data_IF_643297067675
#
_entry.id   IF_643297067675
#
_cell.length_a   1.000
_cell.length_b   1.000
_cell.length_c   1.000
_cell.angle_alpha   90.00
_cell.angle_beta   90.00
_cell.angle_gamma   90.00
#
_symmetry.space_group_name_H-M   'P 1'
#
loop_
_entity.id
_entity.type
_entity.pdbx_description
1 polymer ?
#
# COMPACT_ATOMS: atom_id res chain seq x y z
N UNK A 1 -14.55 -7.11 35.43
CA UNK A 1 -15.04 -6.93 33.79
C UNK A 1 -13.62 -5.70 33.52
N UNK A 2 -13.00 -5.91 32.57
CA UNK A 2 -12.17 -5.24 31.91
C UNK A 2 -12.52 -3.92 31.69
N UNK A 3 -12.60 -2.79 32.29
CA UNK A 3 -13.33 -1.76 31.46
C UNK A 3 -12.88 -1.43 30.55
N UNK A 4 -13.12 -0.82 29.00
CA UNK A 4 -12.18 -1.25 27.61
C UNK A 4 -11.22 -0.57 27.63
N UNK A 5 -9.65 -0.90 26.75
CA UNK A 5 -8.45 -0.35 27.28
C UNK A 5 -8.51 0.46 26.19
N UNK A 6 -8.48 2.03 26.77
CA UNK A 6 -8.27 3.34 25.59
C UNK A 6 -7.63 3.33 25.21
N UNK A 7 -7.82 4.19 23.87
CA UNK A 7 -6.86 3.87 22.42
C UNK A 7 -6.35 5.50 22.74
N UNK A 8 -4.86 5.11 22.80
CA UNK A 8 -4.31 6.39 23.01
C UNK A 8 -3.59 7.01 21.54
N UNK A 9 -4.09 7.71 20.71
CA UNK A 9 -2.97 8.09 19.45
C UNK A 9 -2.27 9.45 19.67
N UNK A 10 -1.28 9.13 19.77
CA UNK A 10 -0.13 10.23 20.12
C UNK A 10 0.44 10.65 18.37
N UNK A 11 0.52 11.77 18.17
CA UNK A 11 1.40 12.28 16.64
C UNK A 11 2.92 12.25 16.78
N UNK A 12 3.67 11.83 15.65
CA UNK A 12 4.88 11.27 15.79
C UNK A 12 5.91 12.20 16.19
N UNK A 13 5.40 13.50 16.37
CA UNK A 13 6.53 14.74 17.05
C UNK A 13 6.71 14.61 18.51
N UNK A 14 5.80 13.72 18.66
CA UNK A 14 5.97 13.83 20.47
C UNK A 14 6.58 12.25 20.94
N UNK A 15 6.80 11.42 20.31
CA UNK A 15 8.14 10.47 20.72
C UNK A 15 9.20 11.10 21.09
N UNK A 16 9.94 11.62 21.30
CA UNK A 16 10.84 12.07 21.62
C UNK A 16 11.42 12.68 22.84
N UNK A 17 10.10 12.96 23.46
CA UNK A 17 10.03 13.71 24.81
C UNK A 17 9.48 13.57 25.87
N UNK A 18 9.43 11.80 26.38
CA UNK A 18 9.05 11.25 27.03
C UNK A 18 10.30 10.47 27.87
N UNK A 19 10.63 11.41 29.41
CA UNK A 19 11.03 11.11 30.54
C UNK A 19 10.35 9.70 30.44
N UNK A 20 10.72 8.53 29.95
CA UNK A 20 10.55 7.06 30.83
C UNK A 20 10.54 6.89 31.86
N UNK A 21 9.84 6.69 33.02
CA UNK A 21 10.00 6.04 34.06
C UNK A 21 10.29 4.02 33.36
N UNK A 22 12.14 3.80 33.91
CA UNK A 22 12.42 2.72 33.25
C UNK A 22 11.30 1.45 33.47
N UNK A 23 10.33 1.54 34.58
CA UNK A 23 10.52 0.07 35.26
C UNK A 23 8.87 -0.52 34.46
N UNK A 24 8.80 -0.42 32.74
CA UNK A 24 8.00 -0.90 31.95
C UNK A 24 8.06 -0.94 30.35
N UNK A 25 9.26 -1.17 30.17
CA UNK A 25 9.73 -1.46 28.87
C UNK A 25 9.89 -3.44 28.52
N UNK A 26 9.07 -3.57 27.46
CA UNK A 26 8.65 -5.28 27.08
C UNK A 26 10.25 -5.32 26.35
N UNK A 27 10.75 -6.43 26.88
CA UNK A 27 12.00 -6.73 26.38
C UNK A 27 11.48 -7.48 24.69
N UNK A 28 10.62 -7.41 24.53
CA UNK A 28 10.21 -7.29 22.83
C UNK A 28 10.27 -5.99 22.34
N UNK A 29 10.16 -5.05 22.63
CA UNK A 29 10.14 -3.65 22.75
C UNK A 29 11.49 -3.35 21.61
N UNK A 30 10.79 -2.75 20.25
CA UNK A 30 11.81 -2.20 19.57
C UNK A 30 13.13 -0.96 20.31
N UNK A 31 14.28 -0.47 20.23
CA UNK A 31 14.65 0.45 20.24
C UNK A 31 14.89 1.88 19.57
N UNK A 32 13.77 3.18 20.76
CA UNK A 32 13.56 3.83 19.75
C UNK A 32 14.08 4.36 18.30
N UNK A 33 15.33 4.95 17.81
CA UNK A 33 15.45 4.62 16.41
C UNK A 33 15.15 3.37 15.69
N UNK A 34 15.14 2.19 15.84
CA UNK A 34 14.18 1.31 14.93
C UNK A 34 12.73 1.29 15.12
N UNK A 35 12.15 2.03 16.15
CA UNK A 35 10.61 2.76 16.04
C UNK A 35 10.64 3.56 15.05
N UNK A 36 11.14 4.77 15.28
CA UNK A 36 11.33 5.81 14.44
C UNK A 36 11.51 5.56 13.28
N UNK A 37 12.31 4.75 12.77
CA UNK A 37 12.44 3.70 10.93
C UNK A 37 11.27 3.77 10.66
N UNK A 38 10.99 2.83 11.65
CA UNK A 38 9.70 1.98 10.95
C UNK A 38 8.26 2.86 10.67
N UNK A 39 7.97 4.20 11.87
CA UNK A 39 6.96 4.87 11.55
C UNK A 39 7.21 5.71 10.41
N UNK A 40 8.62 6.49 10.39
CA UNK A 40 8.78 6.96 9.28
C UNK A 40 8.51 6.22 7.96
N UNK A 41 8.71 4.91 7.54
CA UNK A 41 8.58 4.37 6.63
C UNK A 41 6.70 4.26 6.40
N UNK A 42 6.21 4.35 7.52
CA UNK A 42 4.83 4.12 7.21
C UNK A 42 4.18 5.25 7.47
N UNK A 43 4.57 6.38 7.73
CA UNK A 43 3.99 7.76 7.77
C UNK A 43 4.43 8.42 6.53
N UNK A 44 5.85 8.73 5.57
CA UNK A 44 6.19 8.79 4.52
C UNK A 44 6.08 8.21 3.22
N UNK A 45 5.90 6.65 3.51
CA UNK A 45 5.72 6.59 1.99
C UNK A 45 4.50 7.06 1.24
N UNK A 46 4.57 7.06 -0.05
CA UNK A 46 3.82 7.52 -0.76
C UNK A 46 3.94 6.20 -2.21
N UNK A 47 2.22 6.74 -2.29
CA UNK A 47 1.26 6.28 -3.86
C UNK A 47 1.92 7.34 -5.06
N UNK A 48 3.23 6.95 -5.61
CA UNK A 48 3.79 7.61 -6.40
C UNK A 48 3.53 7.32 -8.45
N UNK A 49 3.27 8.44 -8.92
CA UNK A 49 3.27 8.78 -10.39
C UNK A 49 4.07 9.31 -11.35
N UNK A 50 5.07 9.67 -10.28
CA UNK A 50 6.19 10.72 -11.53
C UNK A 50 7.74 10.03 -11.08
N UNK A 51 8.24 9.19 -12.10
CA UNK A 51 9.10 8.71 -11.88
C UNK A 51 10.91 8.73 -12.50
N UNK A 52 11.66 9.12 -12.33
CA UNK A 52 12.74 9.04 -13.24
C UNK A 52 13.31 7.73 -13.73
N UNK A 53 14.03 8.08 -15.29
CA UNK A 53 14.48 7.29 -15.68
C UNK A 53 15.94 6.68 -15.26
N UNK A 54 16.03 6.88 -14.32
CA UNK A 54 17.21 6.33 -13.38
C UNK A 54 17.25 4.54 -12.83
N UNK A 55 18.20 4.17 -13.68
CA UNK A 55 18.04 2.77 -13.15
C UNK A 55 18.18 2.22 -11.90
N UNK A 56 16.89 1.39 -11.33
CA UNK A 56 17.40 0.33 -9.65
C UNK A 56 18.50 -0.45 -9.64
N UNK A 57 19.57 0.20 -8.67
CA UNK A 57 20.56 -0.74 -8.21
C UNK A 57 19.22 -2.71 -7.78
N UNK A 58 20.07 -3.09 -8.52
CA UNK A 58 19.75 -4.56 -8.30
C UNK A 58 19.19 -5.82 -7.08
N UNK A 59 20.66 -4.96 -6.22
CA UNK A 59 20.40 -5.42 -4.94
C UNK A 59 19.18 -5.04 -4.00
N UNK A 60 19.19 -3.63 -4.00
CA UNK A 60 17.89 -2.90 -3.51
C UNK A 60 16.43 -3.62 -4.00
N UNK A 61 16.65 -3.81 -5.53
CA UNK A 61 15.33 -4.66 -5.45
C UNK A 61 14.89 -5.83 -4.89
N UNK A 62 16.18 -6.53 -4.85
CA UNK A 62 16.18 -7.86 -4.04
C UNK A 62 15.68 -7.80 -2.70
N UNK A 63 16.52 -7.14 -2.06
CA UNK A 63 15.58 -6.50 -0.71
C UNK A 63 13.99 -6.21 -0.44
N UNK A 64 14.27 -5.63 -1.40
CA UNK A 64 12.40 -4.85 -1.59
C UNK A 64 11.64 -6.37 -1.91
N UNK A 65 12.32 -7.50 -2.22
CA UNK A 65 11.31 -8.36 -2.97
C UNK A 65 10.98 -9.78 -1.88
N UNK A 66 12.27 -9.71 -1.58
CA UNK A 66 12.34 -10.47 -0.16
C UNK A 66 12.03 -9.39 1.03
N UNK A 67 11.49 -8.76 0.94
CA UNK A 67 10.94 -8.14 2.35
C UNK A 67 9.29 -8.29 2.07
N UNK A 68 8.84 -8.07 0.58
CA UNK A 68 7.01 -8.81 0.27
C UNK A 68 7.29 -10.33 0.14
N UNK A 69 8.12 -11.46 0.67
CA UNK A 69 8.28 -12.42 0.78
C UNK A 69 8.22 -12.93 1.89
N UNK A 70 8.55 -12.27 2.80
CA UNK A 70 8.02 -12.17 4.68
C UNK A 70 7.17 -11.40 4.99
N UNK A 71 5.85 -11.31 4.21
CA UNK A 71 4.66 -11.47 4.37
C UNK A 71 4.14 -12.64 5.14
N UNK A 72 2.58 -12.44 6.25
CA UNK A 72 2.25 -13.40 7.00
C UNK A 72 0.81 -13.92 5.75
N UNK A 73 1.22 -15.06 5.41
CA UNK A 73 -0.14 -16.18 4.40
C UNK A 73 -0.87 -16.79 5.25
N UNK A 74 -2.29 -16.76 4.69
CA UNK A 74 -3.09 -17.73 5.22
C UNK A 74 -2.78 -19.35 5.01
N UNK A 75 -2.75 -20.32 6.22
CA UNK A 75 -2.19 -21.40 6.01
C UNK A 75 -0.32 -21.62 5.60
N UNK A 76 -0.11 -20.40 5.77
CA UNK A 76 1.44 -19.84 4.65
C UNK A 76 1.57 -20.61 3.52
N UNK A 77 0.44 -20.39 3.08
CA UNK A 77 -0.12 -20.28 1.44
C UNK A 77 1.68 -19.42 0.35
N UNK A 78 1.83 -19.02 1.08
CA UNK A 78 2.34 -18.04 0.24
C UNK A 78 1.97 -17.69 -1.16
N UNK A 79 0.83 -17.30 -1.42
CA UNK A 79 0.23 -17.27 -2.74
C UNK A 79 0.75 -16.66 -3.92
N UNK A 80 1.62 -15.86 -3.54
CA UNK A 80 2.12 -14.55 -4.36
C UNK A 80 3.06 -14.96 -5.54
N UNK A 81 3.15 -13.99 -6.61
CA UNK A 81 3.96 -14.56 -7.53
C UNK A 81 4.55 -12.77 -7.78
N UNK A 82 5.68 -12.67 -8.10
CA UNK A 82 6.02 -11.18 -8.90
C UNK A 82 6.79 -11.39 -10.28
N UNK A 83 6.08 -11.25 -11.43
CA UNK A 83 6.09 -10.77 -12.68
C UNK A 83 7.01 -9.47 -12.66
N UNK A 84 8.12 -8.99 -12.97
CA UNK A 84 9.28 -8.16 -13.12
C UNK A 84 9.10 -7.71 -14.62
N UNK A 85 8.88 -6.87 -14.68
CA UNK A 85 8.74 -5.98 -16.06
C UNK A 85 9.12 -5.17 -16.57
N UNK A 86 10.43 -5.18 -17.65
CA UNK A 86 11.52 -4.01 -18.00
C UNK A 86 11.26 -3.55 -19.62
N UNK A 87 10.34 -4.56 -20.10
CA UNK A 87 10.60 -4.68 -21.75
C UNK A 87 9.14 -2.91 -21.57
N UNK A 88 9.62 -2.44 -22.75
CA UNK A 88 9.42 -1.26 -23.60
C UNK A 88 7.82 -1.50 -23.77
N UNK A 89 8.05 -2.60 -24.61
CA UNK A 89 7.02 -3.39 -25.25
C UNK A 89 5.81 -3.73 -24.94
N UNK A 90 6.02 -4.86 -23.67
CA UNK A 90 5.09 -5.14 -22.87
C UNK A 90 4.77 -3.62 -21.84
N UNK A 91 5.21 -2.86 -21.51
CA UNK A 91 5.03 -1.55 -20.81
C UNK A 91 4.07 -0.94 -21.65
N UNK A 92 4.06 -0.41 -23.02
CA UNK A 92 3.26 -0.22 -23.85
C UNK A 92 1.84 -0.74 -24.25
N UNK A 93 1.73 -1.54 -23.94
CA UNK A 93 0.74 -2.86 -24.16
C UNK A 93 -0.26 -2.66 -22.78
N UNK A 94 0.45 -2.36 -21.84
CA UNK A 94 -0.17 -2.39 -20.38
C UNK A 94 -0.18 -0.61 -20.00
N UNK A 95 0.18 0.16 -20.67
CA UNK A 95 -0.38 1.51 -20.83
C UNK A 95 -1.57 1.92 -22.01
N UNK A 96 -1.54 0.98 -22.57
CA UNK A 96 -2.31 1.06 -23.66
C UNK A 96 -4.01 0.60 -22.79
N UNK A 97 -4.21 -0.62 -21.96
CA UNK A 97 -4.81 -1.29 -21.30
C UNK A 97 -5.44 0.13 -20.44
N UNK A 98 -4.06 0.56 -19.21
CA UNK A 98 -4.29 1.84 -19.24
C UNK A 98 -5.88 3.05 -19.59
N UNK A 99 -5.01 2.99 -20.35
CA UNK A 99 -5.76 4.59 -21.20
C UNK A 99 -7.03 3.94 -21.24
N UNK A 100 -7.49 2.68 -22.00
CA UNK A 100 -8.48 2.15 -22.34
C UNK A 100 -9.57 2.24 -21.10
N UNK A 101 -9.21 1.93 -20.16
CA UNK A 101 -10.00 1.69 -18.68
C UNK A 101 -10.17 2.73 -17.85
N UNK A 102 -9.27 3.78 -18.06
CA UNK A 102 -9.30 5.12 -17.60
C UNK A 102 -10.25 6.27 -18.41
N UNK A 103 -10.25 6.05 -19.46
CA UNK A 103 -11.22 6.52 -20.28
C UNK A 103 -12.68 6.17 -20.27
N UNK A 104 -13.13 4.41 -20.04
CA UNK A 104 -14.20 4.70 -19.31
C UNK A 104 -14.39 4.87 -17.90
N UNK A 105 -13.26 4.43 -16.92
CA UNK A 105 -14.09 5.13 -15.46
C UNK A 105 -14.19 6.23 -15.27
N UNK A 106 -13.60 7.74 -16.51
CA UNK A 106 -13.77 8.80 -16.60
C UNK A 106 -15.23 9.04 -16.63
N UNK A 107 -15.44 8.28 -17.75
CA UNK A 107 -17.17 8.65 -18.24
C UNK A 107 -18.03 8.44 -17.03
N UNK A 108 -17.67 8.31 -15.51
CA UNK A 108 -18.61 7.36 -14.80
C UNK A 108 -18.52 9.01 -13.65
N UNK A 109 -17.96 9.87 -13.74
CA UNK A 109 -18.19 11.17 -13.04
C UNK A 109 -18.51 12.50 -14.34
N UNK A 110 -19.21 13.20 -13.72
CA UNK A 110 -19.62 14.10 -14.19
C UNK A 110 -19.49 15.50 -13.80
N UNK A 111 -19.77 16.69 -14.57
CA UNK A 111 -19.19 18.36 -14.23
C UNK A 111 -17.86 18.26 -14.09
N UNK A 112 -17.59 19.54 -12.68
CA UNK A 112 -16.23 19.30 -12.01
C UNK A 112 -15.65 18.17 -11.97
N UNK A 113 -16.44 17.18 -11.20
CA UNK A 113 -15.43 15.71 -10.52
C UNK A 113 -14.94 15.34 -11.86
N UNK A 114 -15.81 15.24 -12.87
CA UNK A 114 -15.17 14.53 -14.16
C UNK A 114 -13.63 15.53 -14.72
N UNK A 115 -13.61 16.74 -15.00
CA UNK A 115 -12.61 17.50 -15.04
C UNK A 115 -11.50 17.85 -14.05
N UNK A 116 -11.62 17.52 -12.82
CA UNK A 116 -10.26 16.96 -11.78
C UNK A 116 -10.59 15.65 -12.03
N UNK A 117 -10.81 14.86 -12.57
CA UNK A 117 -10.34 12.86 -12.16
C UNK A 117 -9.59 13.11 -13.56
N UNK A 118 -10.07 14.20 -15.06
CA UNK A 118 -9.12 13.90 -16.34
C UNK A 118 -7.92 14.74 -16.01
N UNK A 119 -7.24 15.62 -15.05
CA UNK A 119 -6.72 16.11 -14.64
C UNK A 119 -5.49 15.16 -13.66
N UNK A 120 -5.35 14.28 -12.90
CA UNK A 120 -5.07 13.76 -12.41
C UNK A 120 -3.97 12.89 -12.91
N UNK A 121 -3.25 12.66 -12.68
CA UNK A 121 -1.76 11.63 -13.43
C UNK A 121 -2.22 10.20 -12.31
N UNK A 122 -2.67 9.38 -12.97
CA UNK A 122 -2.80 7.91 -12.06
C UNK A 122 -2.04 6.88 -12.45
N UNK A 123 -1.09 6.76 -13.35
CA UNK A 123 -0.38 5.91 -13.33
C UNK A 123 0.95 6.52 -13.79
N UNK A 124 2.26 5.38 -14.17
CA UNK A 124 3.70 5.93 -14.54
C UNK A 124 4.49 4.92 -14.64
N UNK A 125 3.39 3.66 -15.97
CA UNK A 125 3.67 3.11 -16.28
C UNK A 125 5.15 2.56 -17.59
N UNK A 126 4.85 4.21 -17.88
CA UNK A 126 5.92 3.90 -19.16
C UNK A 126 7.30 4.76 -18.42
N UNK A 127 6.93 5.47 -17.42
CA UNK A 127 7.94 5.94 -16.88
C UNK A 127 9.11 5.50 -16.15
N UNK A 128 8.52 4.57 -15.06
CA UNK A 128 9.20 3.88 -14.18
C UNK A 128 9.81 2.98 -14.55
N UNK A 129 11.25 2.63 -14.27
CA UNK A 129 12.39 1.62 -15.11
C UNK A 129 11.96 -0.07 -14.46
N UNK A 130 11.18 -0.09 -13.92
CA UNK A 130 10.41 -1.60 -13.45
C UNK A 130 9.06 -1.23 -13.25
N UNK A 131 8.39 -2.25 -13.84
CA UNK A 131 6.97 -2.73 -13.33
C UNK A 131 6.63 -3.80 -12.66
N UNK A 132 6.19 -4.39 -11.60
CA UNK A 132 5.78 -5.36 -11.18
C UNK A 132 4.33 -5.91 -11.05
N UNK A 133 3.99 -6.76 -11.80
CA UNK A 133 2.57 -7.75 -11.65
C UNK A 133 2.65 -8.82 -10.42
N UNK A 134 2.30 -8.01 -9.69
CA UNK A 134 2.16 -9.03 -8.50
C UNK A 134 0.73 -9.57 -8.23
N UNK A 135 0.67 -11.42 -8.94
CA UNK A 135 -0.38 -11.49 -8.77
C UNK A 135 -0.22 -12.73 -7.07
N UNK A 136 -1.42 -13.67 -7.46
CA UNK A 136 -1.99 -14.46 -6.30
C UNK A 136 -2.60 -15.95 -7.35
N UNK A 137 -1.50 -17.20 -7.02
CA UNK A 137 -1.86 -18.41 -7.52
C UNK A 137 -3.25 -18.98 -6.83
N UNK A 138 -4.39 -19.11 -7.27
CA UNK A 138 -5.46 -19.51 -6.88
C UNK A 138 -5.26 -20.75 -6.59
N UNK A 139 -4.32 -21.29 -6.43
CA UNK A 139 -5.01 -22.79 -6.62
C UNK A 139 -3.48 -23.22 -6.06
N UNK A 140 -2.45 -22.88 -5.38
CA UNK A 140 -1.38 -23.07 -5.06
C UNK A 140 -1.28 -23.87 -3.42
N UNK A 141 -0.87 -25.55 -3.48
CA UNK A 141 -1.33 -26.31 -2.82
C UNK A 141 -2.53 -27.14 -2.59
N UNK A 142 -3.43 -27.02 -3.67
CA UNK A 142 -4.42 -27.56 -4.08
C UNK A 142 -6.18 -26.72 -3.65
N UNK A 143 -6.93 -27.64 -3.27
CA UNK A 143 -8.49 -26.64 -2.60
C UNK A 143 -8.33 -26.69 -1.60
N UNK A 144 -7.36 -27.47 -0.54
CA UNK A 144 -7.79 -27.69 0.89
C UNK A 144 -6.12 -26.54 1.56
N UNK A 145 -6.39 -25.24 1.60
CA UNK A 145 -5.86 -24.97 2.41
C UNK A 145 -6.11 -24.13 3.55
N UNK A 146 -4.99 -24.71 4.73
CA UNK A 146 -5.72 -24.31 6.49
C UNK A 146 -5.76 -22.69 6.09
N UNK A 147 -7.13 -22.53 7.02
CA UNK A 147 -7.76 -20.76 7.10
C UNK A 147 -8.17 -20.36 5.98
N UNK A 148 -8.46 -20.98 4.70
CA UNK A 148 -9.05 -20.37 3.46
C UNK A 148 -10.26 -21.27 3.40
N UNK A 149 -10.85 -22.16 4.22
CA UNK A 149 -12.10 -23.02 3.37
C UNK A 149 -13.25 -22.22 3.82
N UNK A 150 -13.03 -21.15 4.51
CA UNK A 150 -13.95 -20.40 4.97
C UNK A 150 -13.92 -19.25 4.60
N UNK A 151 -12.87 -18.49 3.86
CA UNK A 151 -12.93 -17.17 3.52
C UNK A 151 -11.30 -17.08 2.22
N UNK A 152 -12.30 -17.52 1.00
CA UNK A 152 -11.72 -18.13 0.10
C UNK A 152 -10.52 -16.81 -0.70
N UNK A 153 -10.75 -15.70 -0.46
CA UNK A 153 -10.31 -14.68 -0.35
C UNK A 153 -8.95 -14.51 0.39
N UNK A 154 -8.68 -15.11 1.22
CA UNK A 154 -7.70 -14.71 2.60
C UNK A 154 -6.55 -14.94 2.00
N UNK A 155 -6.08 -15.76 0.30
CA UNK A 155 -5.54 -15.48 -0.06
C UNK A 155 -4.85 -14.22 -0.67
N UNK A 156 -5.84 -13.86 -1.69
CA UNK A 156 -5.75 -12.19 -1.96
C UNK A 156 -5.13 -11.28 -1.02
N UNK A 157 -5.85 -11.82 0.30
CA UNK A 157 -5.33 -10.41 1.30
C UNK A 157 -3.84 -10.84 1.91
N UNK A 158 -3.41 -11.96 1.68
CA UNK A 158 -1.94 -12.33 1.56
C UNK A 158 -1.34 -11.70 1.04
N UNK A 159 -1.52 -11.79 -0.26
CA UNK A 159 -0.87 -11.11 -1.16
C UNK A 159 -0.81 -9.79 -1.02
N UNK A 160 -2.01 -9.26 -0.62
CA UNK A 160 -2.02 -7.43 -0.42
C UNK A 160 -0.96 -7.20 0.81
N UNK A 161 -0.99 -8.24 1.47
CA UNK A 161 0.50 -7.92 3.30
C UNK A 161 1.71 -8.22 2.21
N UNK A 162 2.45 -8.97 0.86
CA UNK A 162 3.30 -8.80 0.70
C UNK A 162 3.59 -7.42 -0.44
N UNK A 163 2.85 -6.91 -0.92
CA UNK A 163 2.49 -5.69 -1.60
C UNK A 163 2.68 -4.58 -0.65
N UNK A 164 2.31 -4.41 0.68
CA UNK A 164 2.66 -3.42 2.34
C UNK A 164 4.13 -3.60 2.25
N UNK A 165 4.42 -4.51 2.46
CA UNK A 165 5.78 -5.04 2.93
C UNK A 165 6.59 -4.58 2.15
N UNK A 166 6.51 -4.62 0.61
CA UNK A 166 7.31 -4.26 -0.50
C UNK A 166 7.02 -2.74 -0.44
N UNK A 167 6.05 -2.19 -0.20
CA UNK A 167 6.00 -0.70 -0.61
C UNK A 167 6.72 0.05 0.49
N UNK A 168 6.57 -0.89 1.79
CA UNK A 168 7.41 -0.34 2.83
C UNK A 168 9.06 -0.44 2.79
N UNK A 169 9.57 -1.32 2.53
CA UNK A 169 10.93 -1.85 2.48
C UNK A 169 11.33 -0.63 0.92
N UNK A 170 10.53 -0.56 0.25
CA UNK A 170 10.97 0.57 -1.13
C UNK A 170 10.93 1.46 -0.66
N UNK A 171 10.32 1.84 0.44
CA UNK A 171 10.34 3.62 0.75
C UNK A 171 11.74 3.35 2.06
N UNK A 172 12.09 2.29 2.68
CA UNK A 172 13.29 2.90 3.19
C UNK A 172 14.60 2.60 2.00
N UNK A 173 14.34 1.49 1.34
CA UNK A 173 15.81 2.20 0.26
C UNK A 173 15.51 3.55 -0.55
N UNK A 174 14.99 4.30 -0.35
CA UNK A 174 14.59 5.71 -1.08
C UNK A 174 14.02 5.41 -2.72
N UNK A 175 13.23 4.15 -2.95
CA UNK A 175 12.67 3.62 -4.25
C UNK A 175 10.83 4.00 -3.92
N UNK A 176 10.73 4.89 -4.92
CA UNK A 176 9.19 5.56 -5.26
C UNK A 176 8.54 3.89 -5.71
N UNK A 177 7.47 4.00 -5.28
CA UNK A 177 6.21 2.78 -5.80
C UNK A 177 4.82 3.33 -6.07
N UNK A 178 4.33 2.81 -7.15
CA UNK A 178 3.00 3.13 -7.43
C UNK A 178 1.99 2.51 -7.86
N UNK A 179 1.02 1.80 -7.15
CA UNK A 179 -0.25 1.27 -7.81
C UNK A 179 -0.73 1.38 -8.48
N UNK A 180 -0.99 0.85 -9.91
CA UNK A 180 -2.07 0.97 -10.86
C UNK A 180 -3.10 0.14 -11.16
N UNK A 181 -4.61 0.05 -10.72
CA UNK A 181 -5.24 -0.71 -10.66
C UNK A 181 -6.92 -0.08 -11.80
N UNK A 182 -6.82 0.71 -12.66
CA UNK A 182 -7.55 1.11 -13.52
C UNK A 182 -6.96 0.51 -15.37
N UNK A 183 -7.39 -0.73 -15.08
CA UNK A 183 -6.80 -1.70 -15.81
C UNK A 183 -7.71 -3.06 -15.86
N UNK A 184 -8.08 -3.62 -17.32
CA UNK A 184 -8.67 -4.51 -17.62
C UNK A 184 -7.65 -5.94 -17.39
N UNK A 185 -8.13 -6.08 -16.10
CA UNK A 185 -7.80 -7.62 -15.50
C UNK A 185 -7.46 -8.68 -16.90
N UNK A 186 -8.78 -9.22 -17.63
CA UNK A 186 -8.41 -10.03 -18.65
C UNK A 186 -7.38 -9.40 -19.37
N UNK A 187 -7.33 -8.47 -19.97
CA UNK A 187 -6.39 -7.85 -20.86
C UNK A 187 -5.02 -7.93 -20.54
N UNK A 188 -4.86 -7.74 -19.33
CA UNK A 188 -3.62 -7.64 -18.29
C UNK A 188 -3.35 -8.97 -18.23
N UNK A 189 -4.02 -10.21 -18.22
CA UNK A 189 -3.82 -11.66 -18.01
C UNK A 189 -3.24 -12.32 -19.57
N UNK A 190 -3.88 -11.67 -20.80
CA UNK A 190 -3.32 -12.00 -22.17
C UNK A 190 -2.19 -10.83 -22.12
N UNK A 191 -1.84 -9.87 -22.06
CA UNK A 191 -0.80 -8.64 -22.04
C UNK A 191 0.50 -9.57 -21.55
N UNK A 192 0.74 -10.56 -20.42
CA UNK A 192 1.19 -11.14 -19.92
C UNK A 192 1.67 -12.94 -19.71
N UNK A 193 0.66 -12.93 -20.66
CA UNK A 193 0.26 -14.46 -20.62
C UNK A 193 0.25 -15.23 -18.88
N UNK A 194 -0.69 -14.69 -18.51
CA UNK A 194 -0.90 -15.47 -17.21
C UNK A 194 -1.81 -16.48 -16.97
N UNK A 195 -2.16 -17.37 -16.54
CA UNK A 195 -2.85 -18.71 -17.03
C UNK A 195 -4.56 -17.97 -16.01
N UNK A 196 -5.56 -18.80 -15.90
CA UNK A 196 -6.83 -18.82 -15.88
C UNK A 196 -6.68 -18.62 -14.10
N UNK A 197 -5.81 -19.52 -13.67
CA UNK A 197 -5.65 -19.87 -11.68
C UNK A 197 -4.92 -19.03 -11.16
N UNK A 198 -4.47 -18.09 -11.72
CA UNK A 198 -3.34 -16.72 -11.78
C UNK A 198 -4.42 -15.67 -11.45
N UNK A 199 -4.10 -15.11 -10.31
CA UNK A 199 -5.04 -13.61 -10.45
C UNK A 199 -4.06 -12.76 -10.17
N UNK A 200 -3.85 -11.29 -11.13
CA UNK A 200 -3.33 -10.27 -10.73
C UNK A 200 -4.15 -9.58 -9.69
N UNK A 201 -3.42 -9.30 -8.65
CA UNK A 201 -3.66 -8.86 -7.33
C UNK A 201 -3.74 -7.22 -8.00
N UNK A 202 -1.94 -6.99 -7.94
CA UNK A 202 -1.28 -5.47 -7.59
C UNK A 202 -0.60 -5.28 -9.51
N UNK A 203 -0.62 -3.90 -9.93
CA UNK A 203 0.35 -4.27 -10.60
C UNK A 203 1.13 -2.45 -10.19
N UNK A 204 2.52 -2.55 -9.86
CA UNK A 204 3.34 -1.71 -9.27
C UNK A 204 4.20 -1.06 -10.57
N UNK A 205 4.21 0.40 -10.38
CA UNK A 205 5.53 0.93 -10.95
C UNK A 205 6.21 1.27 -10.02
N UNK A 206 7.36 0.75 -10.25
CA UNK A 206 9.11 1.24 -9.46
C UNK A 206 9.98 1.82 -10.15
N UNK A 207 10.86 3.09 -9.26
CA UNK A 207 11.69 3.89 -9.92
C UNK A 207 12.33 5.03 -9.03
N UNK A 208 12.89 5.17 -9.21
CA UNK A 208 13.20 6.65 -8.63
C UNK A 208 12.42 7.66 -9.03
N UNK A 209 12.63 8.96 -7.99
CA UNK A 209 11.67 9.40 -7.89
C UNK A 209 12.34 10.95 -8.01
N UNK A 210 12.44 12.40 -8.54
CA UNK A 210 13.01 13.53 -7.85
C UNK A 210 12.71 13.65 -6.32
N UNK A 211 11.07 13.78 -6.27
CA UNK A 211 11.00 14.20 -5.03
C UNK A 211 9.54 12.82 -4.12
N UNK A 212 9.74 12.48 -3.01
CA UNK A 212 8.42 12.27 -2.41
C UNK A 212 7.36 13.01 -2.27
N UNK A 213 5.92 13.15 -2.22
CA UNK A 213 5.00 13.83 -2.16
C UNK A 213 5.38 14.38 -0.38
N UNK A 214 4.90 15.55 -0.31
CA UNK A 214 4.83 15.94 0.95
C UNK A 214 3.64 15.63 1.75
N UNK A 215 2.62 15.15 0.96
CA UNK A 215 1.01 14.47 1.86
C UNK A 215 0.79 13.58 0.76
N UNK A 216 -0.61 13.10 0.27
CA UNK A 216 -1.35 12.08 -0.37
C UNK A 216 -1.66 13.21 -1.99
N UNK A 217 -1.25 12.72 -3.30
CA UNK A 217 -1.44 13.56 -4.16
C UNK A 217 -2.86 13.41 -4.48
N UNK A 218 -3.49 12.67 -4.34
CA UNK A 218 -5.04 12.97 -4.09
C UNK A 218 -5.58 14.06 -3.33
N UNK A 219 -4.61 14.10 -1.49
CA UNK A 219 -5.29 15.27 -1.27
C UNK A 219 -4.79 16.88 -1.68
N UNK A 220 -3.33 16.66 -1.93
CA UNK A 220 -2.93 17.93 -2.63
C UNK A 220 -3.94 18.50 -3.59
N UNK A 221 -4.66 17.38 -4.52
CA UNK A 221 -5.50 17.67 -6.07
C UNK A 221 -6.90 18.30 -5.20
N UNK A 222 -7.28 17.73 -4.14
CA UNK A 222 -8.56 18.10 -3.69
C UNK A 222 -9.69 17.09 -3.66
N UNK A 223 -9.35 16.20 -4.51
CA UNK A 223 -9.97 14.91 -4.82
C UNK A 223 -10.88 14.49 -3.60
N UNK A 224 -9.62 13.94 -2.41
CA UNK A 224 -10.33 13.49 -0.76
C UNK A 224 -9.84 14.30 0.17
N UNK A 225 -9.80 14.50 1.46
CA UNK A 225 -9.27 14.42 2.46
C UNK A 225 -9.09 13.15 3.62
N UNK A 226 -8.24 12.87 4.27
CA UNK A 226 -7.93 12.10 5.40
C UNK A 226 -9.15 11.79 6.04
N UNK A 227 -9.90 10.90 6.34
CA UNK A 227 -10.70 10.70 7.45
C UNK A 227 -9.91 10.84 8.88
N UNK A 228 -10.80 11.57 9.54
CA UNK A 228 -10.48 11.59 11.25
C UNK A 228 -10.45 10.24 11.37
N UNK A 229 -9.78 9.55 12.11
CA UNK A 229 -9.23 8.03 12.74
C UNK A 229 -10.20 8.09 13.88
N UNK A 230 -10.18 8.69 14.81
CA UNK A 230 -11.81 8.73 15.77
C UNK A 230 -12.93 8.22 15.00
N UNK A 231 -13.37 8.76 13.79
CA UNK A 231 -15.04 8.23 13.24
C UNK A 231 -14.36 6.66 12.61
N UNK A 232 -13.61 6.54 12.79
CA UNK A 232 -13.01 5.20 12.23
C UNK A 232 -13.06 3.89 12.68
N UNK A 233 -13.22 4.30 14.75
CA UNK A 233 -12.70 3.54 15.49
C UNK A 233 -14.38 3.33 16.39
N UNK A 234 -14.91 2.34 16.86
CA UNK A 234 -15.82 1.64 17.56
C UNK A 234 -15.27 0.46 18.05
N UNK A 235 -16.81 0.32 18.98
CA UNK A 235 -16.42 -0.63 20.56
C UNK A 235 -17.34 -1.63 20.27
N UNK A 236 -16.58 -2.94 20.64
CA UNK A 236 -17.39 -4.05 21.01
C UNK A 236 -18.25 -4.02 19.49
N UNK A 237 -19.21 -2.78 18.66
CA UNK A 237 -19.74 -3.69 18.58
C UNK A 237 -20.06 -2.16 17.01
N UNK A 238 -20.46 -2.89 15.67
CA UNK A 238 -20.37 -1.44 14.56
C UNK A 238 -20.90 -0.04 15.26
N UNK A 239 -20.61 0.95 14.93
CA UNK A 239 -20.99 2.11 15.49
C UNK A 239 -21.57 2.01 17.24
N UNK A 240 -20.42 1.19 17.74
CA UNK A 240 -20.60 1.45 19.52
C UNK A 240 -19.57 2.41 19.79
N UNK A 241 -20.26 2.98 20.36
CA UNK A 241 -19.30 4.02 21.34
C UNK A 241 -18.82 3.84 22.97
N UNK A 242 -17.44 4.02 23.27
CA UNK A 242 -16.93 3.92 25.31
C UNK A 242 -18.23 4.52 25.74
N UNK A 243 -18.32 3.74 26.55
CA UNK A 243 -18.78 4.20 28.24
C UNK A 243 -17.92 4.76 28.56
N UNK A 244 -16.66 5.11 28.49
CA UNK A 244 -15.98 5.32 29.72
C UNK A 244 -14.84 6.03 29.19
N UNK A 245 -14.39 6.60 27.99
CA UNK A 245 -13.37 7.28 28.09
C UNK A 245 -13.22 8.42 27.10
N UNK A 246 -12.05 9.30 26.91
CA UNK A 246 -12.01 10.57 26.34
C UNK A 246 -11.12 10.76 25.26
N UNK A 247 -10.98 10.75 24.29
CA UNK A 247 -9.89 10.40 22.94
C UNK A 247 -9.33 11.49 22.81
N UNK A 248 -7.66 11.84 23.47
CA UNK A 248 -7.00 13.15 23.91
C UNK A 248 -6.14 13.09 22.40
N UNK A 249 -6.50 13.78 21.41
CA UNK A 249 -5.41 14.57 19.95
C UNK A 249 -4.80 15.63 20.90
N UNK A 250 -3.58 15.91 21.25
CA UNK A 250 -2.99 17.49 20.63
C UNK A 250 -3.72 17.90 19.31
N UNK A 251 -3.82 19.17 19.85
CA UNK A 251 -4.35 20.28 18.42
C UNK A 251 -3.58 19.67 16.95
N UNK A 252 -4.64 19.28 16.07
CA UNK A 252 -3.87 19.35 14.78
C UNK A 252 -3.70 20.99 14.05
N UNK A 253 -3.39 21.89 14.85
CA UNK A 253 -3.03 23.01 14.20
C UNK A 253 -1.68 23.47 14.27
N UNK A 254 -0.48 22.58 15.33
CA UNK A 254 0.67 22.62 15.35
C UNK A 254 1.26 21.50 14.75
N UNK A 255 1.42 21.38 13.56
CA UNK A 255 2.84 20.53 12.96
C UNK A 255 3.12 21.50 12.05
N UNK A 256 4.56 22.02 12.44
CA UNK A 256 5.72 22.91 11.57
C UNK A 256 6.60 21.63 10.96
#
# INVERSE_FOLDING_TARGET
MVSGIPVTIKTSAKINSIEQSEDNISEHEFSPGKKQGLYEAIYKRRDMRHFITKPIDPEKLGRILDAAHHAGSVGYMQPWNFLVITDPAVKNKIALNFKNANEEAAQKFSGDRQKLYNSLKLEGIQDAPVNICVTCDRTRFGPNVLGRSTVFETDLFSTCCAVQNLWLAARAEGIAVGWVSILSHDQLKEDLDIPDHIQPVAYLCIGHTEAFYSKPMLETAGWAQRLPVEKLIYYNKWQGTPTDFKVYFPDSTKND
#
